data_IF_878799267691
#
_entry.id   IF_878799267691
#
_cell.length_a   1.000
_cell.length_b   1.000
_cell.length_c   1.000
_cell.angle_alpha   90.00
_cell.angle_beta   90.00
_cell.angle_gamma   90.00
#
_symmetry.space_group_name_H-M   'P 1'
#
loop_
_entity.id
_entity.type
_entity.pdbx_description
1 polymer ?
#
# COMPACT_ATOMS: atom_id res chain seq x y z
N UNK A 1 -32.40 3.04 -17.64
CA UNK A 1 -31.84 4.26 -16.77
C UNK A 1 -30.97 3.47 -15.48
N UNK A 2 -29.50 3.48 -14.88
CA UNK A 2 -29.24 3.18 -13.54
C UNK A 2 -28.89 4.26 -13.02
N UNK A 3 -30.00 4.34 -12.17
CA UNK A 3 -30.18 4.75 -10.88
C UNK A 3 -28.51 4.98 -10.24
N UNK A 4 -28.07 6.27 -10.76
CA UNK A 4 -26.77 6.43 -9.94
C UNK A 4 -26.90 6.58 -8.17
N UNK A 5 -25.89 5.70 -7.64
CA UNK A 5 -26.22 5.32 -6.20
C UNK A 5 -25.92 7.52 -5.91
N UNK A 6 -26.29 7.40 -4.55
CA UNK A 6 -26.23 9.00 -3.72
C UNK A 6 -24.43 8.52 -3.37
N UNK A 7 -24.00 9.59 -3.68
CA UNK A 7 -22.23 10.47 -3.78
C UNK A 7 -22.43 10.93 -1.54
N UNK A 8 -21.34 9.56 -0.86
CA UNK A 8 -20.77 10.05 0.02
C UNK A 8 -19.63 10.67 -0.30
N UNK A 9 -19.37 11.48 1.14
CA UNK A 9 -18.13 11.95 1.93
C UNK A 9 -17.23 10.82 2.52
N UNK A 10 -16.30 10.18 2.82
CA UNK A 10 -16.26 9.15 3.24
C UNK A 10 -14.46 9.67 3.37
N UNK A 11 -14.31 8.89 4.60
CA UNK A 11 -12.37 9.10 5.05
C UNK A 11 -12.00 7.65 5.28
N UNK A 12 -10.91 7.36 5.10
CA UNK A 12 -9.87 5.72 4.79
C UNK A 12 -8.80 6.19 5.76
N UNK A 13 -8.80 5.61 6.70
CA UNK A 13 -7.72 5.49 7.58
C UNK A 13 -6.90 4.37 7.48
N UNK A 14 -5.65 5.10 7.03
CA UNK A 14 -4.42 4.10 6.27
C UNK A 14 -3.70 4.63 5.27
N UNK A 15 -3.01 4.55 4.52
CA UNK A 15 -2.62 4.26 3.24
C UNK A 15 -1.52 3.46 2.79
N UNK A 16 -2.17 2.20 3.27
CA UNK A 16 -1.16 1.35 3.15
C UNK A 16 -2.11 0.61 2.10
N UNK A 17 -1.83 -0.73 1.27
CA UNK A 17 -2.65 -1.67 0.52
C UNK A 17 -3.74 -1.23 0.27
N UNK A 18 -4.62 -1.66 1.41
CA UNK A 18 -6.17 -1.89 1.73
C UNK A 18 -6.97 -0.62 1.51
N UNK A 19 -5.97 0.42 2.21
CA UNK A 19 -6.70 1.94 1.88
C UNK A 19 -6.58 2.62 0.72
N UNK A 20 -5.89 2.27 -0.20
CA UNK A 20 -5.40 2.86 -1.36
C UNK A 20 -6.41 2.03 -2.59
N UNK A 21 -6.53 0.50 -1.94
CA UNK A 21 -7.71 0.18 -3.08
C UNK A 21 -9.00 0.66 -2.38
N UNK A 22 -9.45 0.57 -1.56
CA UNK A 22 -10.52 0.79 -0.70
C UNK A 22 -10.91 2.53 -1.65
N UNK A 23 -9.51 3.51 -1.67
CA UNK A 23 -9.96 4.83 -1.90
C UNK A 23 -10.18 4.64 -3.12
N UNK A 24 -9.56 4.06 -4.16
CA UNK A 24 -9.50 3.72 -5.71
C UNK A 24 -10.92 3.51 -6.00
N UNK A 25 -11.82 2.18 -4.87
CA UNK A 25 -13.02 1.41 -5.88
C UNK A 25 -14.11 2.64 -5.40
N UNK A 26 -13.93 3.44 -4.29
CA UNK A 26 -14.86 4.28 -3.74
C UNK A 26 -14.86 5.52 -4.58
N UNK A 27 -13.99 5.77 -5.42
CA UNK A 27 -14.16 6.80 -5.88
C UNK A 27 -14.56 6.34 -7.67
N UNK A 28 -14.15 5.43 -8.08
CA UNK A 28 -15.24 4.84 -9.18
C UNK A 28 -16.39 5.25 -9.56
N UNK A 29 -17.08 5.01 -7.63
CA UNK A 29 -18.48 4.84 -7.39
C UNK A 29 -18.50 6.05 -7.38
N UNK A 30 -18.32 7.27 -7.55
CA UNK A 30 -18.03 8.22 -7.40
C UNK A 30 -18.52 8.74 -6.08
N UNK A 31 -18.18 8.59 -4.86
CA UNK A 31 -17.55 8.82 -3.98
C UNK A 31 -16.38 9.95 -3.71
N UNK A 32 -16.64 11.23 -2.37
CA UNK A 32 -15.88 11.94 -2.61
C UNK A 32 -14.64 11.15 -1.51
N UNK A 33 -13.74 10.73 -1.54
CA UNK A 33 -13.17 10.49 -0.88
C UNK A 33 -11.73 11.11 -0.27
N UNK A 34 -11.63 11.00 1.12
CA UNK A 34 -9.79 11.33 1.80
C UNK A 34 -9.12 10.30 2.19
N UNK A 35 -8.24 10.42 2.42
CA UNK A 35 -7.54 9.01 2.75
C UNK A 35 -6.80 9.84 4.24
N UNK A 36 -6.36 9.38 5.02
CA UNK A 36 -5.56 9.49 6.30
C UNK A 36 -4.19 9.04 6.24
N UNK A 37 -3.01 8.97 6.02
CA UNK A 37 -1.99 8.58 6.73
C UNK A 37 -1.09 9.26 7.99
N UNK A 38 -0.45 8.23 8.25
CA UNK A 38 0.56 9.08 9.76
C UNK A 38 1.48 9.42 8.99
N UNK A 39 2.06 7.99 7.86
CA UNK A 39 3.48 8.73 7.51
C UNK A 39 3.42 9.30 6.64
N UNK A 40 5.34 9.70 6.08
CA UNK A 40 4.84 10.74 5.23
C UNK A 40 4.85 10.57 3.95
N UNK A 41 4.43 9.11 3.66
CA UNK A 41 4.17 8.29 2.12
C UNK A 41 3.61 7.31 2.80
N UNK A 42 2.48 7.47 1.25
CA UNK A 42 1.69 6.17 1.30
C UNK A 42 2.69 4.56 1.00
N UNK A 43 2.00 3.27 0.99
CA UNK A 43 2.26 1.85 1.08
C UNK A 43 2.34 0.80 2.33
N UNK A 44 2.07 1.96 3.92
CA UNK A 44 1.78 1.01 4.61
C UNK A 44 3.15 0.07 5.19
N UNK A 45 3.04 -1.23 5.29
CA UNK A 45 3.89 -1.94 5.39
C UNK A 45 4.83 -1.99 4.55
N UNK A 46 4.17 -2.12 3.20
CA UNK A 46 5.62 -2.22 1.82
C UNK A 46 6.89 -0.74 2.20
N UNK A 47 6.35 0.23 3.02
CA UNK A 47 7.20 1.16 2.95
C UNK A 47 8.42 0.82 3.97
N UNK A 48 9.63 0.47 3.34
CA UNK A 48 10.03 0.18 4.42
C UNK A 48 10.99 1.19 5.39
N UNK A 49 11.06 0.74 6.85
CA UNK A 49 11.84 1.69 7.61
C UNK A 49 13.24 1.29 7.85
N UNK A 50 13.94 1.44 8.19
CA UNK A 50 15.76 1.16 8.75
C UNK A 50 15.79 1.11 10.41
N UNK A 51 14.35 2.04 11.16
CA UNK A 51 14.51 2.12 12.50
C UNK A 51 13.61 0.61 13.01
N UNK A 52 14.50 0.51 14.20
CA UNK A 52 13.85 -0.04 14.85
C UNK A 52 13.30 0.66 16.19
N UNK A 53 12.05 0.00 16.82
CA UNK A 53 11.01 0.36 18.28
C UNK A 53 12.39 -0.03 19.43
N UNK A 54 13.11 0.97 20.26
CA UNK A 54 13.78 0.59 21.32
C UNK A 54 13.25 -0.08 22.41
N UNK A 55 11.93 -0.27 22.60
CA UNK A 55 11.32 -1.65 23.29
C UNK A 55 11.44 -2.77 22.21
N UNK A 56 12.11 -3.50 21.98
CA UNK A 56 12.39 -4.98 20.96
C UNK A 56 10.76 -5.47 21.13
N UNK A 57 10.35 -6.06 22.40
CA UNK A 57 9.67 -6.96 22.88
C UNK A 57 8.12 -6.23 22.77
N UNK A 58 7.99 -4.91 22.47
CA UNK A 58 6.78 -4.29 21.94
C UNK A 58 5.48 -3.77 23.51
N UNK A 59 6.46 -4.23 24.28
CA UNK A 59 5.67 -4.22 26.01
C UNK A 59 5.07 -3.13 26.14
N UNK A 60 5.97 -1.63 25.69
CA UNK A 60 5.67 -0.59 26.32
C UNK A 60 4.34 -0.48 25.43
N UNK A 61 3.50 0.48 25.94
CA UNK A 61 2.17 0.77 25.09
C UNK A 61 2.35 2.19 24.79
N UNK A 62 3.53 3.32 25.41
CA UNK A 62 3.51 4.56 25.02
C UNK A 62 4.79 4.38 24.54
N UNK A 63 5.60 3.46 23.86
CA UNK A 63 6.96 3.41 23.00
C UNK A 63 6.44 3.97 21.28
N UNK A 64 7.18 4.46 20.70
CA UNK A 64 7.40 5.19 19.29
C UNK A 64 7.12 3.55 18.76
N UNK A 65 6.16 3.96 17.80
CA UNK A 65 5.84 2.72 16.85
C UNK A 65 6.22 2.64 15.79
N UNK A 66 7.16 2.27 15.14
CA UNK A 66 7.59 2.08 13.65
C UNK A 66 6.52 0.57 13.13
N UNK A 67 5.70 1.45 12.39
CA UNK A 67 4.72 0.78 11.56
C UNK A 67 5.11 -0.58 10.36
N UNK A 68 6.15 -0.36 9.76
CA UNK A 68 6.38 -1.67 8.81
C UNK A 68 7.12 -2.48 9.75
N UNK A 69 7.13 -3.76 9.48
CA UNK A 69 7.99 -5.05 9.52
C UNK A 69 8.52 -5.86 9.00
N UNK A 70 9.08 -4.66 7.44
CA UNK A 70 9.74 -4.68 6.68
C UNK A 70 11.49 -4.95 7.21
N UNK A 71 11.97 -6.11 6.38
CA UNK A 71 13.48 -6.24 6.61
C UNK A 71 14.36 -6.01 5.16
N UNK A 72 15.23 -5.48 5.30
CA UNK A 72 15.54 -4.53 4.35
C UNK A 72 16.02 -5.35 2.96
N UNK A 73 16.39 -7.27 2.88
CA UNK A 73 16.48 -8.04 2.32
C UNK A 73 15.53 -8.71 1.83
N UNK A 74 14.14 -7.79 2.22
CA UNK A 74 12.66 -9.26 2.00
C UNK A 74 12.07 -9.25 0.76
N UNK A 75 12.10 -10.31 -0.10
CA UNK A 75 10.90 -10.53 -0.70
C UNK A 75 9.74 -11.18 -0.32
N UNK A 76 8.68 -10.77 -1.57
CA UNK A 76 7.26 -11.70 -1.30
C UNK A 76 7.37 -13.31 -1.37
N UNK A 77 6.68 -13.90 -0.65
CA UNK A 77 6.75 -14.95 -0.28
C UNK A 77 5.59 -15.55 -1.01
N UNK A 78 4.83 -14.88 -2.23
CA UNK A 78 3.98 -14.80 -3.19
C UNK A 78 4.48 -14.91 -4.95
N UNK A 79 4.42 -15.53 -5.53
CA UNK A 79 4.58 -15.31 -6.88
C UNK A 79 3.69 -13.67 -7.01
N UNK A 80 4.54 -12.40 -7.89
CA UNK A 80 3.60 -11.09 -8.55
C UNK A 80 2.52 -11.64 -8.67
N UNK A 81 2.15 -12.70 -9.80
CA UNK A 81 1.24 -12.73 -10.47
C UNK A 81 -0.04 -13.03 -9.56
N UNK A 82 -0.09 -13.63 -8.38
CA UNK A 82 -0.97 -13.92 -7.40
C UNK A 82 -1.32 -12.77 -6.51
N UNK A 83 -0.41 -11.55 -6.72
CA UNK A 83 0.10 -10.56 -5.53
C UNK A 83 -1.32 -9.21 -6.45
N UNK A 84 -1.63 -9.30 -7.83
CA UNK A 84 -1.88 -8.12 -7.89
C UNK A 84 -3.72 -7.80 -8.13
N UNK A 85 -4.20 -6.60 -8.20
CA UNK A 85 -5.52 -6.82 -8.44
C UNK A 85 -6.06 -7.42 -9.59
N UNK A 86 -7.52 -7.68 -9.53
CA UNK A 86 -8.22 -8.14 -10.95
C UNK A 86 -8.01 -7.83 -12.39
N UNK A 87 -8.11 -6.60 -11.68
CA UNK A 87 -8.27 -5.54 -13.12
C UNK A 87 -7.18 -4.58 -12.91
N UNK A 88 -5.80 -4.86 -12.37
CA UNK A 88 -4.30 -3.96 -12.16
C UNK A 88 -3.64 -5.12 -12.08
N UNK A 89 -2.98 -5.86 -12.88
CA UNK A 89 -2.24 -6.82 -12.55
C UNK A 89 -0.73 -6.48 -12.30
N UNK A 90 0.05 -7.27 -11.67
CA UNK A 90 1.44 -7.07 -10.81
C UNK A 90 2.55 -7.07 -11.91
N UNK A 91 2.39 -7.11 -13.34
CA UNK A 91 3.90 -7.34 -14.03
C UNK A 91 5.14 -6.91 -13.90
N UNK A 92 6.23 -7.51 -14.55
CA UNK A 92 7.55 -6.78 -14.51
C UNK A 92 7.49 -5.53 -15.28
N UNK A 93 7.79 -4.47 -14.80
CA UNK A 93 8.21 -3.28 -15.34
C UNK A 93 9.81 -2.97 -16.22
N UNK A 94 9.63 -2.63 -17.18
CA UNK A 94 10.84 -1.81 -17.10
C UNK A 94 11.83 -1.03 -16.29
N UNK A 95 13.11 -1.18 -15.76
CA UNK A 95 13.59 -0.09 -14.66
C UNK A 95 13.33 -1.00 -13.16
N UNK A 96 12.73 -2.12 -12.69
CA UNK A 96 11.96 -3.32 -12.13
C UNK A 96 12.82 -4.06 -11.52
N UNK A 97 12.60 -4.65 -10.71
CA UNK A 97 12.57 -6.17 -9.92
C UNK A 97 11.98 -7.07 -11.29
N UNK A 98 12.51 -7.91 -11.57
CA UNK A 98 12.01 -8.80 -13.37
C UNK A 98 11.64 -10.03 -12.12
N UNK A 99 11.86 -10.66 -11.24
CA UNK A 99 11.84 -11.65 -10.43
C UNK A 99 9.94 -11.94 -10.34
N UNK A 100 9.83 -13.32 -10.54
CA UNK A 100 8.42 -13.90 -9.91
C UNK A 100 8.25 -13.59 -8.81
N UNK A 101 9.20 -13.74 -7.99
CA UNK A 101 9.33 -13.18 -6.17
C UNK A 101 10.40 -12.20 -6.00
N UNK A 102 9.67 -10.93 -6.53
CA UNK A 102 10.52 -9.33 -6.35
C UNK A 102 10.90 -8.92 -4.88
N UNK A 103 11.62 -8.38 -4.61
CA UNK A 103 11.68 -7.59 -3.67
C UNK A 103 10.41 -6.64 -2.87
N UNK A 104 10.58 -6.21 -1.56
CA UNK A 104 9.77 -5.44 -1.09
C UNK A 104 9.51 -3.84 -1.46
N UNK A 105 10.81 -3.09 -2.34
CA UNK A 105 10.35 -2.03 -3.00
C UNK A 105 10.40 -2.18 -4.26
N UNK A 106 9.90 -3.33 -5.08
CA UNK A 106 9.08 -3.49 -6.10
C UNK A 106 7.29 -3.70 -5.95
N UNK A 107 6.90 -3.81 -4.60
CA UNK A 107 5.52 -3.96 -4.44
C UNK A 107 5.10 -2.59 -3.90
N UNK A 108 5.99 -1.84 -3.15
CA UNK A 108 6.20 -0.03 -3.02
C UNK A 108 5.90 0.57 -4.21
N UNK A 109 6.66 0.17 -5.23
CA UNK A 109 6.22 0.54 -6.31
C UNK A 109 5.22 0.50 -7.22
N UNK A 110 4.81 -0.61 -7.31
CA UNK A 110 3.63 -1.14 -7.88
C UNK A 110 2.43 -0.47 -6.77
N UNK A 111 2.71 -0.15 -5.50
CA UNK A 111 1.24 0.87 -5.17
C UNK A 111 1.45 2.01 -5.56
N UNK A 112 2.54 2.56 -5.80
CA UNK A 112 2.62 4.52 -6.45
C UNK A 112 2.12 4.04 -7.57
N UNK A 113 2.38 3.05 -8.50
CA UNK A 113 1.40 3.25 -10.19
C UNK A 113 0.11 3.09 -10.13
N UNK A 114 -0.28 2.34 -9.04
CA UNK A 114 -1.62 2.32 -8.74
C UNK A 114 -2.60 3.38 -8.77
N UNK A 115 -1.71 4.56 -7.90
CA UNK A 115 -2.16 6.01 -7.90
C UNK A 115 -2.05 7.13 -8.95
N UNK A 116 -1.19 6.46 -9.50
CA UNK A 116 -1.01 7.25 -11.16
C UNK A 116 0.29 7.89 -10.96
N UNK A 117 0.83 8.09 -9.79
CA UNK A 117 1.84 8.67 -9.57
C UNK A 117 3.64 7.83 -10.40
N UNK A 118 3.65 8.41 -11.39
CA UNK A 118 4.79 8.02 -12.19
C UNK A 118 6.23 8.74 -11.58
N UNK A 119 7.33 8.23 -10.38
CA UNK A 119 8.11 9.28 -10.14
C UNK A 119 9.24 9.02 -11.13
#
# INVERSE_FOLDING_TARGET
MLKMGEAYEVAVVGGGFAGLVTARELQREGHRVTVFEKANNVGGTWLYDPRVETDLLGLDPNREIVHSSLYRSLRVNLPRQTMGLLDYPFVAKEGGDPRYFPGHEEVLRFLRTLLGTSG
#
